data_IF_327158481454
#
_entry.id   IF_327158481454
#
_cell.length_a   1.000
_cell.length_b   1.000
_cell.length_c   1.000
_cell.angle_alpha   90.00
_cell.angle_beta   90.00
_cell.angle_gamma   90.00
#
_symmetry.space_group_name_H-M   'P 1'
#
loop_
_entity.id
_entity.type
_entity.pdbx_description
1 polymer ?
#
# COMPACT_ATOMS: atom_id res chain seq x y z
N UNK A 1 26.95 45.81 -2.51
CA UNK A 1 25.44 45.65 -2.64
C UNK A 1 25.47 44.17 -2.81
N UNK A 2 26.04 43.15 -2.63
CA UNK A 2 25.50 41.82 -2.71
C UNK A 2 24.32 41.24 -2.73
N UNK A 3 23.17 41.24 -3.82
CA UNK A 3 21.93 40.72 -3.76
C UNK A 3 21.91 39.33 -3.17
N UNK A 4 22.09 38.62 -2.09
CA UNK A 4 21.63 37.22 -1.80
C UNK A 4 19.79 37.27 -2.32
N UNK A 5 19.57 36.19 -3.27
CA UNK A 5 18.73 36.10 -3.75
C UNK A 5 18.40 34.83 -2.60
N UNK A 6 17.23 34.83 -2.22
CA UNK A 6 17.18 33.83 -1.29
C UNK A 6 16.29 32.49 -2.02
N UNK A 7 16.71 31.22 -1.73
CA UNK A 7 15.95 29.80 -2.81
C UNK A 7 14.45 29.96 -2.69
N UNK A 8 13.71 30.50 -3.82
CA UNK A 8 12.56 30.68 -3.55
C UNK A 8 12.48 28.92 -2.74
N UNK A 9 11.45 28.92 -1.86
CA UNK A 9 10.96 27.45 -1.16
C UNK A 9 9.85 27.05 -2.41
N UNK A 10 10.31 26.14 -3.11
CA UNK A 10 9.59 24.72 -3.78
C UNK A 10 8.64 24.72 -2.69
N UNK A 11 6.89 25.42 -2.78
CA UNK A 11 5.79 24.78 -2.67
C UNK A 11 5.80 23.39 -3.18
N UNK A 12 6.15 21.99 -2.45
CA UNK A 12 6.07 20.83 -3.45
C UNK A 12 4.68 21.06 -3.38
N UNK A 13 4.06 20.90 -4.65
CA UNK A 13 2.95 20.33 -5.02
C UNK A 13 2.87 18.80 -4.95
N UNK A 14 1.80 18.61 -3.70
CA UNK A 14 1.97 17.18 -3.59
C UNK A 14 1.12 16.37 -4.74
N UNK A 15 1.19 15.44 -4.87
CA UNK A 15 0.97 14.51 -6.01
C UNK A 15 -0.91 14.33 -5.88
N UNK A 16 -1.27 13.46 -6.76
CA UNK A 16 -2.28 13.30 -6.80
C UNK A 16 -2.25 11.44 -6.62
N UNK A 17 -3.30 10.80 -6.08
CA UNK A 17 -2.68 9.27 -5.70
C UNK A 17 -4.42 8.52 -5.73
N UNK A 18 -3.91 7.65 -7.03
CA UNK A 18 -5.33 6.72 -7.44
C UNK A 18 -4.48 4.98 -7.25
N UNK A 19 -5.87 4.49 -6.52
CA UNK A 19 -5.21 3.25 -6.11
C UNK A 19 -6.30 2.35 -7.11
N UNK A 20 -5.53 1.11 -7.98
CA UNK A 20 -6.20 0.00 -9.04
C UNK A 20 -7.55 -0.43 -8.12
N UNK A 21 -7.94 -1.10 -8.64
CA UNK A 21 -8.60 -2.67 -8.03
C UNK A 21 -7.50 -3.44 -7.56
N UNK A 22 -6.81 -4.05 -8.37
CA UNK A 22 -5.84 -5.47 -7.89
C UNK A 22 -5.06 -4.81 -6.38
N UNK A 23 -4.61 -3.35 -6.19
CA UNK A 23 -4.27 -2.58 -5.09
C UNK A 23 -5.11 -2.86 -4.01
N UNK A 24 -6.03 -2.30 -3.88
CA UNK A 24 -7.24 -2.12 -3.09
C UNK A 24 -7.73 -3.59 -2.46
N UNK A 25 -8.19 -4.63 -3.52
CA UNK A 25 -8.06 -6.18 -3.25
C UNK A 25 -7.16 -7.20 -2.61
N UNK A 26 -6.12 -6.53 -2.74
CA UNK A 26 -4.53 -7.47 -2.30
C UNK A 26 -4.68 -6.96 -0.57
N UNK A 27 -4.81 -6.02 -0.37
CA UNK A 27 -4.53 -5.28 0.95
C UNK A 27 -5.75 -5.77 1.72
N UNK A 28 -6.91 -5.89 1.20
CA UNK A 28 -7.82 -5.99 1.90
C UNK A 28 -8.26 -7.87 1.84
N UNK A 29 -7.74 -8.35 0.97
CA UNK A 29 -7.23 -10.04 1.33
C UNK A 29 -6.14 -10.25 2.53
N UNK A 30 -5.79 -9.46 2.15
CA UNK A 30 -4.40 -9.52 3.08
C UNK A 30 -5.01 -9.53 4.52
N UNK A 31 -5.31 -8.55 5.01
CA UNK A 31 -6.13 -8.10 6.55
C UNK A 31 -7.19 -9.27 6.72
N UNK A 32 -8.13 -9.09 5.33
CA UNK A 32 -9.37 -10.80 5.88
C UNK A 32 -8.66 -11.81 6.22
N UNK A 33 -7.73 -12.48 5.48
CA UNK A 33 -6.88 -13.45 5.76
C UNK A 33 -6.39 -13.74 7.41
N UNK A 34 -5.97 -12.76 7.65
CA UNK A 34 -5.01 -12.50 9.17
C UNK A 34 -5.81 -11.88 9.95
N UNK A 35 -6.98 -11.70 10.43
CA UNK A 35 -7.56 -10.60 11.17
C UNK A 35 -7.43 -10.34 12.48
N UNK A 36 -6.33 -11.13 12.71
CA UNK A 36 -5.72 -11.08 14.41
C UNK A 36 -4.27 -10.82 14.56
N UNK A 37 -3.86 -10.35 13.47
CA UNK A 37 -2.16 -10.07 13.26
C UNK A 37 -2.45 -8.99 12.71
N UNK A 38 -1.24 -7.81 13.26
CA UNK A 38 -0.87 -7.05 11.95
C UNK A 38 0.01 -7.59 10.82
N UNK A 39 -0.17 -7.02 9.62
CA UNK A 39 0.00 -7.50 8.47
C UNK A 39 0.69 -6.41 7.63
N UNK A 40 1.90 -7.09 6.92
CA UNK A 40 2.35 -5.53 5.56
C UNK A 40 2.33 -5.70 4.37
N UNK A 41 3.21 -4.84 3.92
CA UNK A 41 3.15 -4.79 2.17
C UNK A 41 4.17 -3.96 1.85
N UNK A 42 4.33 -4.11 0.14
CA UNK A 42 4.65 -2.24 -0.24
C UNK A 42 3.83 -2.53 -1.40
N UNK A 43 3.81 -1.05 -2.20
CA UNK A 43 2.99 -0.87 -3.52
C UNK A 43 3.83 -0.48 -4.34
N UNK A 44 3.18 -0.72 -5.53
CA UNK A 44 3.67 -0.75 -7.16
C UNK A 44 3.12 -0.14 -7.62
N UNK A 45 3.56 0.76 -8.19
CA UNK A 45 3.37 1.77 -9.25
C UNK A 45 3.56 2.39 -9.89
N UNK A 46 3.73 3.58 -10.77
CA UNK A 46 4.32 4.47 -11.53
C UNK A 46 3.65 6.17 -11.36
N UNK A 47 4.89 7.02 -11.53
CA UNK A 47 4.17 8.38 -12.11
C UNK A 47 4.08 8.87 -13.10
N UNK A 48 2.95 9.59 -13.86
CA UNK A 48 2.34 10.22 -14.43
C UNK A 48 2.32 11.52 -14.34
N UNK A 49 3.32 12.39 -14.67
CA UNK A 49 3.25 13.81 -14.25
C UNK A 49 3.08 14.24 -12.66
N UNK A 50 1.92 14.24 -12.27
CA UNK A 50 1.86 14.74 -10.91
C UNK A 50 0.48 13.38 -10.25
N UNK A 51 0.56 12.17 -10.83
CA UNK A 51 -0.17 11.43 -10.29
C UNK A 51 0.42 10.42 -10.04
N UNK A 52 0.20 9.53 -9.02
CA UNK A 52 0.83 8.29 -8.41
C UNK A 52 -0.04 7.18 -8.96
N UNK A 53 0.03 6.73 -10.12
CA UNK A 53 -1.14 5.62 -9.83
C UNK A 53 -0.57 4.01 -9.37
N UNK A 54 -1.23 3.81 -8.00
CA UNK A 54 -0.85 2.77 -7.52
C UNK A 54 -1.66 1.75 -8.38
N UNK A 55 -0.27 0.71 -8.43
CA UNK A 55 -1.40 -0.33 -9.57
C UNK A 55 -1.77 -1.66 -9.14
N UNK A 56 -0.59 -1.96 -7.93
CA UNK A 56 -0.80 -3.59 -7.24
C UNK A 56 -0.01 -3.25 -5.82
N UNK A 57 -0.15 -4.29 -5.08
CA UNK A 57 0.40 -4.72 -4.00
C UNK A 57 1.18 -5.56 -3.87
N UNK A 58 2.50 -5.95 -3.28
CA UNK A 58 3.22 -7.09 -2.74
C UNK A 58 3.04 -7.53 -1.10
N UNK A 59 2.19 -8.74 -0.71
CA UNK A 59 2.15 -8.66 0.94
C UNK A 59 2.82 -9.66 1.33
N UNK A 60 3.99 -9.00 2.22
CA UNK A 60 5.02 -9.07 2.40
C UNK A 60 4.87 -10.14 4.24
N UNK A 61 4.35 -9.26 5.01
CA UNK A 61 4.41 -10.56 6.35
C UNK A 61 3.49 -10.19 7.50
N UNK A 62 3.16 -11.34 8.22
CA UNK A 62 2.25 -11.82 9.22
C UNK A 62 2.37 -11.79 10.52
N UNK A 63 3.90 -12.67 10.39
CA UNK A 63 4.17 -12.94 11.80
C UNK A 63 5.15 -12.42 12.55
N UNK A 64 6.19 -11.44 11.37
CA UNK A 64 7.25 -11.17 12.14
C UNK A 64 7.68 -9.46 11.52
N UNK A 65 6.95 -8.72 11.71
CA UNK A 65 6.43 -7.35 10.60
C UNK A 65 7.26 -6.48 11.33
N UNK A 66 8.60 -7.18 12.07
CA UNK A 66 9.88 -6.29 12.80
C UNK A 66 10.82 -6.31 11.97
N UNK A 67 11.95 -5.23 11.58
CA UNK A 67 12.89 -4.94 10.99
C UNK A 67 13.39 -6.35 10.77
N UNK A 68 13.43 -7.25 10.26
CA UNK A 68 13.92 -8.93 10.05
C UNK A 68 14.61 -8.98 8.78
N UNK A 69 15.89 -9.87 8.96
CA UNK A 69 16.24 -10.20 7.01
C UNK A 69 15.17 -10.75 6.37
N UNK A 70 14.30 -11.14 6.54
CA UNK A 70 12.87 -11.66 5.88
C UNK A 70 13.00 -10.47 5.49
N UNK A 71 12.17 -9.53 5.71
CA UNK A 71 11.90 -8.08 5.41
C UNK A 71 12.46 -7.55 4.03
N UNK A 72 13.87 -7.72 4.45
CA UNK A 72 15.18 -7.02 3.58
C UNK A 72 14.88 -7.98 2.49
N UNK A 73 14.96 -9.42 2.16
CA UNK A 73 15.13 -10.30 1.45
C UNK A 73 13.80 -10.32 0.53
N UNK A 74 12.40 -10.27 1.02
CA UNK A 74 10.96 -9.71 0.83
C UNK A 74 11.08 -8.26 -0.27
N UNK A 75 11.09 -7.04 0.46
CA UNK A 75 11.85 -5.78 -0.12
C UNK A 75 12.73 -6.07 -1.62
N UNK A 76 14.23 -6.69 -1.13
CA UNK A 76 14.67 -6.81 -2.56
C UNK A 76 14.18 -7.78 -3.67
N UNK A 77 13.31 -8.85 -3.44
CA UNK A 77 12.67 -9.79 -4.25
C UNK A 77 11.01 -8.59 -5.20
N UNK A 78 11.00 -8.05 -3.98
CA UNK A 78 9.61 -7.18 -4.18
C UNK A 78 9.93 -6.23 -5.34
N UNK A 79 11.16 -5.73 -5.26
CA UNK A 79 11.75 -4.63 -5.93
C UNK A 79 11.90 -5.02 -7.30
N UNK A 80 12.77 -6.12 -7.29
CA UNK A 80 12.86 -6.77 -8.50
C UNK A 80 11.61 -7.30 -9.05
N UNK A 81 10.91 -7.77 -9.03
CA UNK A 81 9.55 -8.23 -9.09
C UNK A 81 8.73 -6.73 -9.95
N UNK A 82 8.77 -5.71 -9.23
CA UNK A 82 8.43 -4.09 -9.66
C UNK A 82 8.97 -3.71 -10.77
N UNK A 83 10.82 -3.91 -10.99
CA UNK A 83 11.52 -3.54 -12.23
C UNK A 83 11.07 -4.23 -13.38
N UNK A 84 11.12 -6.28 -13.16
CA UNK A 84 10.28 -7.16 -14.56
C UNK A 84 9.37 -6.19 -14.89
N UNK A 85 8.40 -5.80 -14.10
CA UNK A 85 7.15 -5.05 -14.82
C UNK A 85 6.94 -3.46 -15.05
N UNK A 86 8.01 -2.98 -15.21
CA UNK A 86 8.65 -1.31 -15.49
C UNK A 86 7.88 -0.72 -14.79
N UNK A 87 7.45 -1.10 -13.33
CA UNK A 87 6.87 -0.34 -12.03
C UNK A 87 7.73 -0.17 -11.34
N UNK A 88 7.90 0.75 -10.02
CA UNK A 88 8.41 1.04 -9.28
C UNK A 88 7.62 0.94 -7.79
N UNK A 89 8.62 0.62 -6.87
CA UNK A 89 8.10 0.80 -5.02
C UNK A 89 7.50 2.18 -5.10
N UNK A 90 6.27 2.71 -5.19
CA UNK A 90 6.01 3.96 -4.37
C UNK A 90 5.52 3.54 -3.28
N UNK A 91 5.51 3.15 -2.29
CA UNK A 91 4.54 3.08 -1.29
C UNK A 91 4.64 1.72 0.33
N UNK A 92 4.01 1.46 1.26
CA UNK A 92 4.24 0.88 2.33
C UNK A 92 2.65 1.06 2.67
N UNK A 93 1.79 -0.69 2.91
CA UNK A 93 0.96 -0.29 3.70
C UNK A 93 1.08 -1.22 5.11
N UNK A 94 0.22 -1.01 5.92
CA UNK A 94 -0.26 -1.86 7.13
C UNK A 94 -1.40 -1.93 7.90
N UNK A 95 -1.77 -3.20 8.25
CA UNK A 95 -2.91 -3.41 9.34
C UNK A 95 -2.23 -3.65 11.15
N UNK A 96 -2.81 -2.99 12.10
CA UNK A 96 -2.91 -3.25 13.03
C UNK A 96 -3.61 -4.28 13.77
N UNK A 97 -3.03 -5.31 14.85
CA UNK A 97 -3.61 -6.18 15.50
C UNK A 97 -5.14 -5.79 15.74
N UNK A 98 -4.82 -4.74 16.45
CA UNK A 98 -6.29 -3.69 17.40
C UNK A 98 -6.73 -2.91 16.01
N UNK A 99 -8.02 -3.01 15.63
CA UNK A 99 -8.93 -2.42 14.62
C UNK A 99 -8.64 -0.70 14.91
N UNK A 100 -8.89 -0.52 16.57
CA UNK A 100 -8.83 0.72 16.11
C UNK A 100 -7.51 1.47 16.53
N UNK A 101 -6.42 0.72 16.50
CA UNK A 101 -5.65 1.76 16.02
C UNK A 101 -4.69 1.40 15.00
N UNK A 102 -4.67 2.74 14.24
CA UNK A 102 -4.55 3.17 12.88
C UNK A 102 -3.18 3.83 12.79
N UNK A 103 -2.31 3.82 14.03
CA UNK A 103 -1.07 4.21 14.10
C UNK A 103 0.02 3.81 12.98
N UNK A 104 0.63 4.95 12.22
CA UNK A 104 2.14 3.77 11.31
C UNK A 104 3.28 3.61 12.23
N UNK A 105 3.45 2.21 12.25
CA UNK A 105 4.36 1.72 13.37
C UNK A 105 5.63 2.51 12.74
N UNK A 106 6.85 2.43 14.04
CA UNK A 106 7.92 3.02 13.46
C UNK A 106 9.20 2.40 12.80
N UNK A 107 8.55 0.49 12.65
CA UNK A 107 9.22 -0.15 11.50
C UNK A 107 8.71 0.68 9.73
N UNK A 108 7.15 0.72 9.82
CA UNK A 108 6.82 1.02 9.03
C UNK A 108 7.07 2.49 8.49
N UNK A 109 7.38 3.37 9.24
CA UNK A 109 8.09 4.77 8.73
C UNK A 109 9.34 4.34 8.52
N UNK A 110 10.33 3.50 8.70
CA UNK A 110 11.79 3.31 7.96
C UNK A 110 11.38 2.77 6.94
N UNK A 111 10.37 1.62 6.65
CA UNK A 111 10.35 1.32 5.34
C UNK A 111 9.44 2.07 3.97
N UNK A 112 9.22 2.66 5.02
CA UNK A 112 8.10 3.89 3.99
C UNK A 112 9.36 4.97 3.70
N UNK A 113 10.33 5.12 4.54
CA UNK A 113 11.33 6.37 4.08
C UNK A 113 11.90 6.48 3.52
N UNK A 114 12.38 4.95 3.48
CA UNK A 114 13.67 4.24 2.76
C UNK A 114 13.38 3.70 1.01
N UNK A 115 11.56 3.36 1.06
CA UNK A 115 10.86 3.50 -0.18
C UNK A 115 10.75 4.88 -0.74
N UNK A 116 11.02 5.87 -0.14
CA UNK A 116 11.11 7.04 -0.31
C UNK A 116 12.17 7.99 -0.95
N UNK A 117 13.57 6.82 -0.56
CA UNK A 117 14.61 7.63 -1.11
C UNK A 117 14.91 7.38 -2.35
N UNK A 118 14.18 6.66 -2.82
CA UNK A 118 14.10 5.71 -4.05
C UNK A 118 12.46 6.97 -5.08
N UNK A 119 11.66 6.65 -4.24
CA UNK A 119 10.65 7.38 -4.83
C UNK A 119 9.98 9.36 -4.01
N UNK A 120 10.22 10.07 -5.01
CA UNK A 120 9.78 11.02 -3.64
C UNK A 120 8.77 11.59 -2.91
N UNK A 121 7.93 10.63 -4.10
CA UNK A 121 6.49 10.80 -3.38
C UNK A 121 5.54 9.68 -2.84
N UNK A 122 6.69 9.18 -2.62
CA UNK A 122 6.40 7.74 -1.25
C UNK A 122 5.42 7.96 -0.70
N UNK A 123 4.08 6.67 -0.53
CA UNK A 123 2.95 6.82 0.33
C UNK A 123 2.74 5.96 1.63
N UNK A 124 2.44 5.57 2.78
CA UNK A 124 2.06 4.57 3.61
C UNK A 124 0.55 4.80 3.97
N UNK A 125 -0.05 3.39 3.52
CA UNK A 125 -1.81 3.13 3.96
C UNK A 125 -1.48 2.80 5.23
N UNK A 126 -1.92 3.22 6.53
CA UNK A 126 -2.15 2.54 7.44
C UNK A 126 -4.31 1.80 7.45
N UNK A 127 -4.27 0.80 7.56
CA UNK A 127 -5.78 -0.24 7.57
C UNK A 127 -6.66 0.62 8.81
N UNK A 128 -7.94 0.69 8.67
CA UNK A 128 -8.74 1.58 9.65
C UNK A 128 -9.79 0.19 9.70
N UNK A 129 -8.85 -0.34 10.66
CA UNK A 129 -10.11 -1.84 11.31
C UNK A 129 -11.53 -1.52 11.37
N UNK A 130 -11.73 -0.60 11.71
CA UNK A 130 -13.33 -0.54 12.42
C UNK A 130 -14.23 -0.28 10.74
N UNK A 131 -13.67 0.21 9.82
CA UNK A 131 -13.91 0.05 8.17
C UNK A 131 -13.74 -0.78 7.54
N UNK A 132 -13.40 -1.78 7.77
CA UNK A 132 -13.14 -3.05 7.41
C UNK A 132 -14.28 -4.16 7.26
N UNK A 133 -15.33 -3.88 6.05
CA UNK A 133 -16.80 -4.39 6.50
C UNK A 133 -17.47 -3.51 6.24
N UNK A 134 -17.32 -2.25 5.77
CA UNK A 134 -18.42 -1.68 5.66
C UNK A 134 -17.77 -0.75 3.95
N UNK A 135 -18.88 -0.05 3.40
CA UNK A 135 -18.63 0.56 2.44
C UNK A 135 -17.78 1.47 1.49
N UNK A 136 -17.27 2.09 2.93
CA UNK A 136 -16.18 3.05 3.18
C UNK A 136 -14.99 1.98 2.54
N UNK A 137 -13.77 3.07 2.19
CA UNK A 137 -12.62 2.69 1.84
C UNK A 137 -11.76 3.30 2.75
N UNK A 138 -11.19 1.63 3.64
CA UNK A 138 -11.08 0.99 4.60
C UNK A 138 -9.27 1.80 5.13
N UNK A 139 -8.79 2.70 3.84
CA UNK A 139 -6.99 3.16 4.30
C UNK A 139 -7.20 4.60 4.81
N UNK A 140 -6.16 4.80 5.72
CA UNK A 140 -5.77 6.08 6.26
C UNK A 140 -4.40 6.40 5.29
N UNK A 141 -4.11 7.53 5.05
CA UNK A 141 -3.31 7.64 4.19
C UNK A 141 -2.09 8.41 4.92
N UNK A 142 -0.74 8.03 4.69
CA UNK A 142 0.25 8.88 5.66
C UNK A 142 1.17 9.33 4.61
N UNK A 143 1.72 10.73 4.83
CA UNK A 143 2.38 11.08 3.99
C UNK A 143 3.93 11.69 4.63
N UNK A 144 4.87 11.66 4.23
CA UNK A 144 6.38 12.02 4.65
C UNK A 144 5.81 13.91 4.32
N UNK A 145 6.34 14.18 5.95
CA UNK A 145 6.75 16.42 5.65
C UNK A 145 8.12 16.00 4.94
N UNK A 146 8.20 17.27 4.03
CA UNK A 146 9.22 17.73 2.83
C UNK A 146 10.15 17.68 4.03
N UNK A 147 10.35 17.58 5.28
CA UNK A 147 11.71 17.90 6.15
C UNK A 147 12.24 17.42 6.98
N UNK A 148 11.55 16.15 7.20
CA UNK A 148 11.70 15.05 8.20
C UNK A 148 11.07 13.63 7.80
N UNK A 149 11.87 13.16 8.31
CA UNK A 149 11.30 11.28 8.27
C UNK A 149 9.91 11.07 8.91
N UNK A 150 9.10 12.00 9.33
CA UNK A 150 8.02 11.87 10.33
C UNK A 150 7.17 11.83 9.13
N UNK A 151 5.90 10.76 9.66
CA UNK A 151 5.06 10.70 8.93
C UNK A 151 3.60 11.10 9.40
N UNK A 152 2.41 11.83 8.82
CA UNK A 152 1.53 12.15 9.30
C UNK A 152 0.35 11.77 8.14
N UNK A 153 -0.68 11.33 8.86
CA UNK A 153 -2.16 10.96 8.33
C UNK A 153 -2.23 12.74 7.62
N UNK A 154 -2.88 12.26 6.26
CA UNK A 154 -3.44 13.01 5.24
C UNK A 154 -5.16 13.14 6.11
N UNK A 155 -5.40 14.05 6.31
CA UNK A 155 -7.06 14.37 6.64
C UNK A 155 -8.04 15.28 6.18
N UNK A 156 -7.60 16.58 5.84
CA UNK A 156 -8.00 17.36 5.06
C UNK A 156 -7.68 17.91 3.25
N UNK A 157 -8.78 17.41 2.62
CA UNK A 157 -9.70 17.09 2.60
C UNK A 157 -9.86 15.59 3.14
N UNK A 158 -10.96 14.84 3.31
CA UNK A 158 -10.90 13.65 4.35
C UNK A 158 -10.59 12.59 2.48
N UNK A 159 -9.35 11.73 3.07
CA UNK A 159 -8.89 10.84 1.98
C UNK A 159 -10.21 9.79 1.22
N UNK A 160 -10.23 9.52 0.14
CA UNK A 160 -11.16 8.68 -0.61
C UNK A 160 -12.62 9.25 -0.76
N UNK A 161 -12.95 10.66 -0.50
CA UNK A 161 -14.08 11.81 -0.95
C UNK A 161 -13.60 12.38 -1.84
N UNK A 162 -14.58 13.15 -2.43
CA UNK A 162 -14.26 14.22 -3.80
C UNK A 162 -14.01 15.57 -3.20
N UNK A 163 -12.40 15.91 -4.36
CA UNK A 163 -11.69 16.63 -4.28
C UNK A 163 -10.11 15.81 -2.99
N UNK A 164 -10.75 15.02 -2.49
CA UNK A 164 -9.22 14.46 -1.75
C UNK A 164 -8.10 13.99 -2.96
N UNK A 165 -6.94 13.94 -2.40
CA UNK A 165 -5.64 13.57 -3.07
C UNK A 165 -5.76 12.39 -3.58
N UNK A 166 -6.49 11.16 -2.67
CA UNK A 166 -6.68 9.79 -2.35
C UNK A 166 -7.46 9.93 -3.23
N UNK A 167 -8.07 9.11 -4.49
CA UNK A 167 -8.86 8.18 -4.50
C UNK A 167 -8.66 7.01 -5.19
N UNK A 168 -10.04 6.18 -5.48
CA UNK A 168 -10.01 4.49 -5.73
C UNK A 168 -10.58 4.90 -7.59
N UNK A 169 -9.72 3.76 -8.18
CA UNK A 169 -10.40 3.82 -9.78
C UNK A 169 -11.38 3.37 -9.90
N UNK A 170 -12.53 2.94 -8.81
CA UNK A 170 -13.21 2.68 -8.79
C UNK A 170 -14.11 2.62 -7.96
N UNK A 171 -14.97 3.73 -7.27
CA UNK A 171 -15.58 3.61 -5.68
C UNK A 171 -16.50 2.24 -5.42
N UNK A 172 -16.69 1.54 -5.68
CA UNK A 172 -17.48 0.26 -5.47
C UNK A 172 -16.64 -0.49 -4.86
N UNK A 173 -15.20 -0.50 -5.03
CA UNK A 173 -14.39 -1.39 -4.55
C UNK A 173 -14.73 -1.96 -3.26
N UNK A 174 -14.71 -0.90 -2.01
CA UNK A 174 -15.14 -1.16 -0.42
C UNK A 174 -16.13 -2.64 -0.47
N UNK A 175 -17.29 -2.48 -1.43
CA UNK A 175 -18.33 -3.42 -1.39
C UNK A 175 -18.04 -4.35 -2.36
N UNK A 176 -17.39 -4.32 -3.74
CA UNK A 176 -16.65 -5.60 -3.70
C UNK A 176 -15.98 -6.45 -3.20
N UNK A 177 -14.76 -6.05 -3.07
CA UNK A 177 -14.19 -6.51 -1.65
C UNK A 177 -15.27 -7.38 -0.75
N UNK A 178 -15.57 -6.81 -0.66
CA UNK A 178 -16.65 -7.54 0.83
C UNK A 178 -17.48 -8.76 0.22
N UNK A 179 -17.54 -8.43 -1.34
CA UNK A 179 -18.96 -9.54 -1.61
C UNK A 179 -17.61 -10.60 -1.55
N UNK A 180 -16.31 -10.50 -2.57
CA UNK A 180 -15.21 -11.38 -2.87
C UNK A 180 -14.70 -12.54 -1.50
N UNK A 181 -14.67 -11.83 -0.73
CA UNK A 181 -14.13 -12.02 0.76
C UNK A 181 -15.59 -12.99 1.55
N UNK A 182 -16.58 -12.68 1.28
CA UNK A 182 -18.07 -13.30 1.90
C UNK A 182 -18.32 -14.43 0.71
N UNK A 183 -18.51 -14.07 -0.38
CA UNK A 183 -19.46 -15.40 -1.25
C UNK A 183 -18.50 -16.02 -1.78
N UNK A 184 -17.16 -15.54 -2.26
CA UNK A 184 -16.09 -16.30 -3.08
C UNK A 184 -14.83 -16.72 -2.03
N UNK A 185 -14.61 -16.25 -0.93
CA UNK A 185 -13.32 -16.80 -0.25
C UNK A 185 -12.16 -16.67 -0.70
N UNK A 186 -12.04 -15.65 -1.36
CA UNK A 186 -10.79 -16.01 -2.40
C UNK A 186 -9.89 -15.17 -1.71
N UNK A 187 -9.65 -14.30 -0.35
CA UNK A 187 -8.51 -14.32 0.48
C UNK A 187 -8.14 -15.19 1.07
N UNK A 188 -8.69 -16.66 1.36
CA UNK A 188 -8.48 -17.78 1.48
C UNK A 188 -7.24 -18.55 0.63
N UNK A 189 -7.16 -18.32 -0.54
CA UNK A 189 -6.09 -18.57 -1.53
C UNK A 189 -4.74 -17.44 -1.47
N UNK A 190 -5.50 -15.94 -0.72
CA UNK A 190 -4.40 -15.34 -0.41
C UNK A 190 -3.20 -15.74 0.23
N UNK A 191 -2.11 -15.09 -0.60
CA UNK A 191 -0.39 -15.89 0.11
C UNK A 191 0.31 -14.70 0.36
N UNK A 192 1.12 -13.94 1.16
CA UNK A 192 2.31 -13.54 1.58
C UNK A 192 4.00 -14.30 1.05
N UNK A 193 4.23 -13.15 1.99
CA UNK A 193 5.75 -13.58 2.21
C UNK A 193 6.34 -14.61 3.03
N UNK A 194 5.19 -14.57 3.75
CA UNK A 194 5.87 -15.32 5.55
C UNK A 194 5.11 -16.93 4.82
N UNK A 195 3.40 -16.54 3.82
CA UNK A 195 3.48 -18.22 3.34
C UNK A 195 3.90 -18.95 2.57
N UNK A 196 4.39 -18.03 1.56
CA UNK A 196 5.89 -17.90 0.75
C UNK A 196 7.14 -19.38 1.32
N UNK A 197 7.72 -18.64 2.51
CA UNK A 197 8.08 -19.15 3.03
C UNK A 197 8.13 -20.69 3.68
N UNK A 198 7.26 -21.02 4.23
CA UNK A 198 6.16 -22.24 5.06
C UNK A 198 5.83 -23.21 3.26
N UNK A 199 5.20 -22.63 2.48
CA UNK A 199 5.02 -23.60 1.12
C UNK A 199 6.01 -22.44 -0.11
N UNK A 200 6.49 -22.75 -0.63
CA UNK A 200 7.04 -22.42 -1.57
C UNK A 200 6.23 -22.48 -2.98
N UNK A 201 5.44 -23.37 -3.14
CA UNK A 201 4.21 -22.87 -4.27
C UNK A 201 3.53 -21.83 -4.61
N UNK A 202 3.11 -21.35 -3.31
CA UNK A 202 2.64 -19.96 -3.10
C UNK A 202 3.17 -19.10 -3.90
N UNK A 203 2.52 -18.26 -4.99
CA UNK A 203 3.25 -17.04 -5.60
C UNK A 203 2.37 -15.91 -5.04
N UNK A 204 3.14 -15.12 -3.68
CA UNK A 204 2.82 -14.07 -3.16
C UNK A 204 3.09 -12.68 -3.98
N UNK A 205 4.33 -12.82 -4.77
CA UNK A 205 4.30 -11.89 -5.80
C UNK A 205 2.89 -11.44 -7.00
N UNK A 206 2.00 -12.52 -7.12
CA UNK A 206 1.13 -12.09 -7.87
C UNK A 206 -0.14 -12.55 -7.51
N UNK A 207 -0.39 -13.30 -6.74
CA UNK A 207 -1.65 -14.03 -5.95
C UNK A 207 -2.97 -14.11 -6.60
N UNK A 208 -2.30 -14.48 -8.49
CA UNK A 208 -3.23 -15.28 -9.39
C UNK A 208 -4.65 -15.40 -8.76
N UNK A 209 -4.42 -16.56 -7.97
CA UNK A 209 -5.52 -17.77 -7.82
C UNK A 209 -6.13 -16.82 -6.78
N UNK A 210 -6.03 -15.87 -6.08
CA UNK A 210 -7.22 -14.88 -5.29
C UNK A 210 -7.81 -13.65 -5.69
N UNK A 211 -7.04 -13.86 -6.98
CA UNK A 211 -7.91 -12.22 -7.85
C UNK A 211 -9.03 -12.78 -8.54
N UNK A 212 -9.92 -12.00 -8.69
CA UNK A 212 -10.94 -11.83 -9.97
C UNK A 212 -10.25 -12.08 -11.18
N UNK A 213 -11.38 -12.60 -12.35
CA UNK A 213 -10.89 -13.07 -13.23
C UNK A 213 -10.36 -12.14 -14.54
N UNK A 214 -10.88 -10.45 -13.76
CA UNK A 214 -10.70 -9.49 -14.91
C UNK A 214 -9.71 -9.07 -14.48
N UNK A 215 -8.72 -9.18 -13.27
CA UNK A 215 -7.38 -8.92 -12.54
C UNK A 215 -6.86 -9.66 -12.60
N UNK A 216 -6.20 -10.90 -13.05
CA UNK A 216 -6.01 -12.02 -13.10
C UNK A 216 -4.71 -11.78 -14.32
N UNK A 217 -4.70 -10.59 -14.86
CA UNK A 217 -3.74 -10.44 -16.20
C UNK A 217 -2.95 -9.44 -16.47
N UNK A 218 -1.88 -8.84 -15.23
CA UNK A 218 -1.33 -7.83 -15.27
C UNK A 218 -1.34 -6.74 -16.98
N UNK A 219 -2.08 -5.23 -16.58
CA UNK A 219 -2.29 -5.28 -18.42
C UNK A 219 -0.89 -4.70 -18.70
N UNK A 220 -0.99 -4.83 -20.24
CA UNK A 220 0.48 -4.69 -21.00
C UNK A 220 0.91 -3.13 -20.64
#
# INVERSE_FOLDING_TARGET
MITVTRPRCRTSIMADYTLGPAVYLKIFFHAAKHPHTQVNGVLLGRKTANTVEIIDAIPLLHHWTSLSPMMEIGLDLAGKHAESLQLQLVGYYQACERLDDTALAPVGEKVASRIKEGFGDAVAFVINGEKIGTEEAALIPYIALSSSSSWRPSADPSPFTPGSKFSLSNPDLPSHAIALVRDQQLHRKFGDFDDHLEDVTIDWLRNRAAMPSDLQHVPE
#
